data_IF_263390850748
#
_entry.id   IF_263390850748
#
_cell.length_a   1.000
_cell.length_b   1.000
_cell.length_c   1.000
_cell.angle_alpha   90.00
_cell.angle_beta   90.00
_cell.angle_gamma   90.00
#
_symmetry.space_group_name_H-M   'P 1'
#
loop_
_entity.id
_entity.type
_entity.pdbx_description
1 polymer ?
#
# COMPACT_ATOMS: atom_id res chain seq x y z
N UNK A 1 47.32 17.39 37.09
CA UNK A 1 46.58 18.22 37.67
C UNK A 1 45.31 18.13 37.19
N UNK A 2 45.38 17.98 35.44
CA UNK A 2 43.82 17.78 35.16
C UNK A 2 42.65 17.47 35.30
N UNK A 3 42.56 16.30 36.12
CA UNK A 3 42.01 15.90 36.59
C UNK A 3 40.41 16.33 37.79
N UNK A 4 41.06 17.27 38.78
CA UNK A 4 40.46 18.06 39.85
C UNK A 4 39.44 18.91 39.36
N UNK A 5 39.85 19.70 37.62
CA UNK A 5 39.06 20.63 37.34
C UNK A 5 37.30 20.36 36.60
N UNK A 6 36.88 18.69 36.69
CA UNK A 6 35.99 18.42 35.87
C UNK A 6 35.25 18.10 37.31
N UNK A 7 35.44 18.06 38.68
CA UNK A 7 34.20 18.07 39.36
C UNK A 7 33.61 19.51 39.78
N UNK A 8 34.68 20.52 39.82
CA UNK A 8 34.04 21.91 40.20
C UNK A 8 32.72 22.34 39.34
N UNK A 9 32.83 21.91 37.65
CA UNK A 9 32.42 22.40 36.96
C UNK A 9 30.15 21.40 37.22
N UNK A 10 30.82 20.15 38.36
CA UNK A 10 28.96 19.83 38.37
C UNK A 10 28.19 20.74 39.56
N UNK A 11 28.96 21.22 40.12
CA UNK A 11 28.22 22.05 41.94
C UNK A 11 27.88 23.07 41.21
N UNK A 12 27.52 23.88 40.25
CA UNK A 12 27.03 25.25 39.95
C UNK A 12 25.18 24.66 39.75
N UNK A 13 24.70 23.91 38.84
CA UNK A 13 23.96 23.83 38.23
C UNK A 13 22.35 23.51 39.52
N UNK A 14 22.68 24.13 40.98
CA UNK A 14 21.63 24.05 41.90
C UNK A 14 21.06 25.07 42.81
N UNK A 15 21.05 26.22 42.03
CA UNK A 15 20.90 26.93 42.77
C UNK A 15 19.67 28.08 41.57
N UNK A 16 18.79 27.55 41.35
CA UNK A 16 17.21 28.04 40.94
C UNK A 16 15.90 27.63 41.28
N UNK A 17 15.44 26.87 42.23
CA UNK A 17 14.10 26.57 42.08
C UNK A 17 13.36 26.95 42.94
N UNK A 18 12.91 28.36 42.82
CA UNK A 18 11.70 28.88 43.59
C UNK A 18 10.68 29.14 42.94
N UNK A 19 9.52 28.37 43.99
CA UNK A 19 8.24 28.15 43.62
C UNK A 19 7.29 29.40 43.86
N UNK A 20 7.62 30.18 42.78
CA UNK A 20 6.94 31.38 42.72
C UNK A 20 5.10 31.33 42.73
N UNK A 21 4.27 31.58 43.14
CA UNK A 21 2.95 32.12 43.78
C UNK A 21 1.72 31.25 42.86
N UNK A 22 0.85 30.76 43.37
CA UNK A 22 -0.52 30.41 42.81
C UNK A 22 -1.11 31.86 42.49
N UNK A 23 -1.19 31.82 40.86
CA UNK A 23 -2.24 33.07 40.84
C UNK A 23 -3.52 32.44 39.94
N UNK A 24 -4.54 33.13 40.80
CA UNK A 24 -5.88 32.16 40.37
C UNK A 24 -6.68 34.06 40.04
N UNK A 25 -7.86 34.12 39.60
CA UNK A 25 -7.94 34.98 38.09
C UNK A 25 -8.54 36.03 38.10
N UNK A 26 -8.99 37.16 36.70
CA UNK A 26 -9.93 37.95 36.61
C UNK A 26 -9.44 39.44 36.31
N UNK A 27 -9.52 40.09 35.45
CA UNK A 27 -8.81 41.47 34.74
C UNK A 27 -7.27 40.93 33.99
N UNK A 28 -7.22 41.61 32.89
CA UNK A 28 -6.06 42.00 32.47
C UNK A 28 -5.02 41.02 31.88
N UNK A 29 -5.01 40.21 31.03
CA UNK A 29 -4.03 40.83 29.54
C UNK A 29 -4.70 39.94 28.74
N UNK A 30 -4.23 41.02 27.56
CA UNK A 30 -4.58 40.86 25.98
C UNK A 30 -3.56 40.30 25.61
N UNK A 31 -3.80 39.72 24.02
CA UNK A 31 -3.03 39.20 23.03
C UNK A 31 -1.97 38.53 22.89
N UNK A 32 -1.49 37.75 24.23
CA UNK A 32 -0.11 37.39 23.63
C UNK A 32 -0.28 35.22 24.00
N UNK A 33 -1.29 35.17 22.97
CA UNK A 33 -1.83 33.22 23.17
C UNK A 33 -1.77 32.99 21.81
N UNK A 34 -0.88 33.36 20.91
CA UNK A 34 -0.41 32.71 19.47
C UNK A 34 0.88 32.11 19.25
N UNK A 35 1.81 33.00 19.50
CA UNK A 35 3.36 32.51 19.35
C UNK A 35 4.02 31.47 19.66
N UNK A 36 3.55 30.27 20.50
CA UNK A 36 3.73 29.04 21.41
C UNK A 36 2.91 28.19 20.05
N UNK A 37 2.07 28.30 19.55
CA UNK A 37 1.58 27.19 18.68
C UNK A 37 1.98 26.79 16.67
N UNK A 38 2.87 27.97 16.71
CA UNK A 38 3.55 28.50 15.29
C UNK A 38 4.38 27.74 15.09
N UNK A 39 5.48 27.83 15.68
CA UNK A 39 6.67 26.94 15.56
C UNK A 39 6.92 25.15 15.81
N UNK A 40 5.81 24.59 16.54
CA UNK A 40 5.09 23.07 16.80
C UNK A 40 4.94 23.21 15.60
N UNK A 41 3.62 23.59 14.59
CA UNK A 41 3.75 23.59 13.00
C UNK A 41 4.07 23.36 11.95
N UNK A 42 5.30 24.03 12.27
CA UNK A 42 6.06 24.15 11.49
C UNK A 42 7.32 22.96 11.31
N UNK A 43 7.85 23.05 12.96
CA UNK A 43 8.91 21.78 13.08
C UNK A 43 7.80 20.10 12.74
N UNK A 44 7.11 20.03 12.84
CA UNK A 44 5.55 18.98 12.33
C UNK A 44 5.96 18.75 10.78
N UNK A 45 5.91 20.12 10.48
CA UNK A 45 5.91 20.39 8.60
C UNK A 45 7.02 19.32 8.27
N UNK A 46 8.52 20.10 8.69
CA UNK A 46 9.50 19.87 8.69
C UNK A 46 10.23 18.37 8.88
N UNK A 47 9.96 17.66 10.04
CA UNK A 47 9.83 15.88 10.61
C UNK A 47 9.07 15.07 9.86
N UNK A 48 8.06 15.68 9.40
CA UNK A 48 6.70 14.79 8.43
C UNK A 48 7.18 14.50 7.09
N UNK A 49 8.09 15.90 6.23
CA UNK A 49 9.06 16.12 5.28
C UNK A 49 10.18 14.63 5.92
N UNK A 50 11.21 15.23 6.18
CA UNK A 50 11.90 14.36 6.72
C UNK A 50 11.36 13.14 6.65
N UNK A 51 10.42 12.55 7.26
CA UNK A 51 9.88 11.07 7.32
C UNK A 51 9.34 10.73 6.08
N UNK A 52 9.06 11.71 5.26
CA UNK A 52 8.38 11.13 3.75
C UNK A 52 9.41 10.73 3.13
N UNK A 53 10.33 11.53 3.00
CA UNK A 53 11.84 11.57 2.21
C UNK A 53 12.08 10.17 2.61
N UNK A 54 12.97 10.01 3.77
CA UNK A 54 13.06 8.82 4.23
C UNK A 54 12.53 7.31 3.95
N UNK A 55 11.25 7.66 3.66
CA UNK A 55 10.21 6.73 3.44
C UNK A 55 10.53 6.10 1.65
N UNK A 56 10.59 7.38 1.08
CA UNK A 56 10.66 7.47 -0.20
C UNK A 56 11.88 7.11 -0.89
N UNK A 57 13.15 7.16 0.17
CA UNK A 57 14.48 6.62 -0.28
C UNK A 57 14.46 5.11 -0.02
N UNK A 58 14.03 4.43 1.16
CA UNK A 58 13.43 3.08 1.34
C UNK A 58 13.19 2.46 0.36
N UNK A 59 12.30 3.49 -0.45
CA UNK A 59 11.21 2.67 -1.27
C UNK A 59 12.07 2.50 -2.57
N UNK A 60 13.18 3.81 -3.10
CA UNK A 60 13.80 3.50 -3.95
C UNK A 60 15.20 2.72 -3.86
N UNK A 61 15.62 2.82 -2.49
CA UNK A 61 16.57 1.33 -2.52
C UNK A 61 16.10 -0.06 -1.97
N UNK A 62 14.88 -0.12 -1.27
CA UNK A 62 14.03 -1.83 -2.43
C UNK A 62 13.95 -2.14 -3.57
N UNK A 63 13.61 -0.85 -4.24
CA UNK A 63 13.20 -1.38 -6.17
C UNK A 63 14.41 -1.71 -6.46
N UNK A 64 15.67 -0.71 -6.57
CA UNK A 64 17.44 -0.68 -6.77
C UNK A 64 18.09 -2.62 -6.11
N UNK A 65 17.69 -3.01 -4.84
CA UNK A 65 17.99 -4.00 -4.46
C UNK A 65 17.31 -5.12 -5.02
N UNK A 66 15.67 -5.23 -5.42
CA UNK A 66 15.08 -5.93 -6.39
C UNK A 66 15.37 -6.13 -7.88
N UNK A 67 15.81 -5.05 -8.58
CA UNK A 67 16.68 -5.05 -10.26
C UNK A 67 17.99 -5.39 -9.71
N UNK A 68 18.91 -5.36 -8.76
CA UNK A 68 19.81 -5.48 -9.00
C UNK A 68 20.64 -7.31 -8.20
N UNK A 69 19.16 -7.61 -8.10
CA UNK A 69 19.07 -9.41 -7.46
C UNK A 69 19.39 -10.32 -8.61
N UNK A 70 20.64 -10.25 -8.95
CA UNK A 70 21.41 -11.45 -9.42
C UNK A 70 22.65 -12.27 -8.19
N UNK A 71 22.57 -11.35 -7.18
CA UNK A 71 23.39 -12.64 -6.28
C UNK A 71 22.70 -11.44 -4.78
N UNK A 72 22.29 -12.70 -4.21
CA UNK A 72 21.82 -11.80 -3.40
C UNK A 72 20.31 -12.55 -2.88
N UNK A 73 20.42 -13.34 -1.21
CA UNK A 73 19.44 -14.56 -0.58
C UNK A 73 18.30 -14.47 -1.10
N UNK A 74 17.86 -15.99 -1.39
CA UNK A 74 17.13 -16.34 -2.28
C UNK A 74 15.41 -15.85 -1.55
N UNK A 75 15.08 -15.56 -0.48
CA UNK A 75 14.04 -15.14 0.27
C UNK A 75 13.30 -13.75 0.12
N UNK A 76 14.58 -12.91 -0.17
CA UNK A 76 14.38 -11.55 -1.10
C UNK A 76 14.36 -11.26 -2.13
N UNK A 77 14.92 -12.63 -3.08
CA UNK A 77 14.62 -12.88 -4.97
C UNK A 77 13.06 -13.39 -4.81
N UNK A 78 13.57 -14.27 -4.07
CA UNK A 78 12.00 -15.22 -4.84
C UNK A 78 10.56 -14.35 -4.36
N UNK A 79 10.20 -13.50 -3.19
CA UNK A 79 9.76 -12.21 -3.15
C UNK A 79 9.53 -11.21 -3.99
N UNK A 80 10.79 -10.71 -4.98
CA UNK A 80 10.86 -9.97 -5.43
C UNK A 80 10.70 -10.73 -7.30
N UNK A 81 10.89 -11.55 -7.20
CA UNK A 81 10.32 -12.41 -8.60
C UNK A 81 8.97 -12.69 -8.64
N UNK A 82 8.67 -13.51 -7.40
CA UNK A 82 7.00 -13.01 -7.59
C UNK A 82 6.26 -11.89 -7.91
N UNK A 83 6.71 -11.07 -7.33
CA UNK A 83 5.96 -9.61 -7.09
C UNK A 83 6.26 -8.87 -9.06
N UNK A 84 7.00 -9.47 -9.55
CA UNK A 84 7.33 -9.42 -11.14
C UNK A 84 6.57 -9.92 -11.85
N UNK A 85 6.08 -11.05 -11.29
CA UNK A 85 5.53 -12.30 -11.98
C UNK A 85 4.08 -12.18 -12.23
N UNK A 86 3.31 -11.86 -11.15
CA UNK A 86 1.90 -11.07 -10.72
C UNK A 86 1.71 -9.94 -11.43
N UNK A 87 2.83 -9.41 -12.81
CA UNK A 87 2.28 -8.51 -13.11
C UNK A 87 2.59 -8.95 -14.57
N UNK A 88 2.79 -10.02 -15.10
CA UNK A 88 2.75 -10.78 -16.22
C UNK A 88 1.90 -11.66 -16.58
N UNK A 89 1.40 -12.50 -15.71
CA UNK A 89 0.59 -13.79 -15.78
C UNK A 89 0.15 -13.54 -14.02
N UNK A 90 -1.22 -13.77 -13.75
CA UNK A 90 -1.61 -13.15 -12.53
C UNK A 90 -2.05 -14.80 -11.54
N UNK A 91 -1.87 -15.85 -12.10
CA UNK A 91 -2.84 -16.88 -11.63
C UNK A 91 -1.67 -18.42 -11.98
N UNK A 92 -0.62 -17.87 -12.67
CA UNK A 92 0.33 -18.92 -12.97
C UNK A 92 0.34 -20.30 -13.78
N UNK A 93 -0.76 -19.90 -15.04
CA UNK A 93 -0.77 -21.31 -15.84
C UNK A 93 0.81 -21.01 -16.74
N UNK A 94 1.20 -20.16 -17.26
CA UNK A 94 2.68 -20.00 -17.98
C UNK A 94 2.19 -18.87 -19.14
N UNK A 95 0.73 -18.36 -19.09
CA UNK A 95 0.69 -17.55 -20.33
C UNK A 95 0.44 -15.57 -19.88
N UNK A 96 0.89 -14.74 -20.74
CA UNK A 96 0.73 -13.27 -20.44
C UNK A 96 -0.22 -12.79 -20.15
N UNK A 97 -0.52 -11.83 -19.73
CA UNK A 97 -1.76 -11.29 -19.23
C UNK A 97 -2.04 -9.79 -20.72
N UNK A 98 -1.84 -10.44 -21.74
CA UNK A 98 -1.63 -9.52 -22.90
C UNK A 98 -2.25 -10.83 -24.40
N UNK A 99 -2.20 -12.13 -24.01
CA UNK A 99 -2.25 -13.11 -24.67
C UNK A 99 -3.17 -14.34 -24.24
N UNK A 100 -4.02 -13.84 -22.79
CA UNK A 100 -4.51 -14.58 -21.72
C UNK A 100 -5.33 -14.45 -21.77
N UNK A 101 -6.77 -15.22 -22.07
CA UNK A 101 -7.97 -14.84 -22.02
C UNK A 101 -9.38 -15.28 -20.83
N UNK A 102 -8.09 -15.83 -19.66
CA UNK A 102 -8.71 -15.98 -18.40
C UNK A 102 -7.69 -15.34 -17.50
N UNK A 103 -7.80 -13.87 -17.07
CA UNK A 103 -7.09 -12.99 -16.85
C UNK A 103 -6.39 -13.51 -15.15
N UNK A 104 -7.65 -14.10 -14.58
CA UNK A 104 -7.09 -14.56 -13.32
C UNK A 104 -7.43 -16.11 -13.17
N UNK A 105 -8.04 -17.12 -13.94
CA UNK A 105 -8.26 -18.52 -13.79
C UNK A 105 -7.55 -19.65 -15.39
N UNK A 106 -6.35 -19.92 -14.29
CA UNK A 106 -5.33 -20.51 -15.24
C UNK A 106 -5.77 -22.12 -15.91
N UNK A 107 -5.73 -21.27 -17.75
CA UNK A 107 -5.80 -22.00 -18.64
C UNK A 107 -4.80 -21.89 -19.47
N UNK A 108 -4.00 -23.23 -19.69
CA UNK A 108 -2.46 -23.17 -20.10
C UNK A 108 -2.65 -23.39 -21.46
N UNK A 109 -4.25 -24.49 -21.97
CA UNK A 109 -4.77 -24.77 -23.26
C UNK A 109 -5.30 -23.42 -24.13
N UNK A 110 -5.70 -22.22 -23.43
CA UNK A 110 -6.18 -20.95 -23.79
C UNK A 110 -7.56 -21.29 -24.71
N UNK A 111 -8.23 -22.43 -24.41
CA UNK A 111 -9.29 -22.86 -25.10
C UNK A 111 -10.48 -21.48 -24.96
N UNK A 112 -11.17 -21.36 -26.32
CA UNK A 112 -12.03 -20.56 -26.49
C UNK A 112 -12.96 -20.85 -28.10
N UNK A 113 -14.18 -21.82 -27.28
CA UNK A 113 -15.17 -22.09 -28.78
C UNK A 113 -15.78 -21.20 -29.17
N UNK A 114 -16.11 -19.91 -29.18
CA UNK A 114 -16.80 -19.58 -29.90
C UNK A 114 -15.97 -18.11 -30.79
N UNK A 115 -15.00 -17.87 -29.84
CA UNK A 115 -13.92 -16.75 -30.11
C UNK A 115 -14.74 -15.46 -29.75
N UNK A 116 -14.92 -15.26 -28.56
CA UNK A 116 -15.09 -13.86 -28.20
C UNK A 116 -13.99 -13.48 -27.33
N UNK A 117 -13.86 -12.45 -25.79
CA UNK A 117 -12.32 -12.18 -25.29
C UNK A 117 -12.16 -12.93 -24.25
N UNK A 118 -12.75 -13.94 -23.68
CA UNK A 118 -12.84 -14.89 -23.20
C UNK A 118 -12.48 -16.24 -23.27
N UNK A 119 -12.89 -17.16 -22.17
CA UNK A 119 -12.18 -18.65 -22.74
C UNK A 119 -13.33 -19.45 -22.16
N UNK A 120 -13.29 -20.60 -22.35
CA UNK A 120 -13.87 -21.65 -22.16
C UNK A 120 -13.86 -22.38 -20.71
N UNK A 121 -12.74 -21.78 -19.73
CA UNK A 121 -12.54 -21.55 -18.26
C UNK A 121 -12.98 -20.61 -17.31
N UNK A 122 -13.12 -19.54 -18.18
CA UNK A 122 -13.62 -18.33 -17.36
C UNK A 122 -14.86 -17.58 -17.69
N UNK A 123 -15.52 -18.18 -19.05
CA UNK A 123 -16.60 -17.76 -19.60
C UNK A 123 -17.79 -18.34 -19.59
N UNK A 124 -18.85 -17.69 -18.83
CA UNK A 124 -20.19 -18.11 -18.48
C UNK A 124 -21.10 -18.70 -19.52
N UNK A 125 -21.24 -18.11 -20.90
CA UNK A 125 -21.11 -19.18 -21.98
C UNK A 125 -20.08 -19.83 -23.31
N UNK A 126 -19.60 -21.00 -23.32
CA UNK A 126 -18.35 -21.62 -23.40
C UNK A 126 -18.77 -21.88 -25.30
N UNK A 127 -19.93 -21.76 -25.50
CA UNK A 127 -20.32 -21.81 -27.06
C UNK A 127 -20.92 -20.77 -27.81
N UNK A 128 -21.45 -19.29 -27.10
CA UNK A 128 -22.59 -18.72 -27.18
C UNK A 128 -21.67 -17.07 -27.25
N UNK A 129 -21.32 -16.54 -27.61
CA UNK A 129 -20.55 -15.11 -27.55
C UNK A 129 -21.15 -14.33 -26.87
N UNK A 130 -20.23 -13.62 -25.62
CA UNK A 130 -21.25 -12.86 -24.80
C UNK A 130 -20.02 -11.93 -23.99
N UNK A 131 -19.67 -11.03 -24.74
CA UNK A 131 -18.63 -10.22 -23.98
C UNK A 131 -19.17 -9.25 -23.16
N UNK A 132 -19.91 -9.17 -22.72
CA UNK A 132 -20.63 -8.63 -21.64
C UNK A 132 -20.75 -9.63 -20.08
N UNK A 133 -20.42 -10.61 -20.45
CA UNK A 133 -20.57 -11.98 -19.61
C UNK A 133 -21.55 -11.49 -18.72
N UNK A 134 -22.65 -10.99 -18.88
CA UNK A 134 -24.10 -10.73 -18.47
C UNK A 134 -24.66 -12.09 -17.80
N UNK A 135 -24.78 -12.31 -16.54
CA UNK A 135 -25.46 -13.40 -15.76
C UNK A 135 -26.73 -12.14 -14.97
N UNK A 136 -27.99 -12.38 -14.53
CA UNK A 136 -28.59 -11.56 -13.91
C UNK A 136 -28.94 -12.41 -12.77
N UNK A 137 -29.08 -13.66 -13.06
CA UNK A 137 -29.54 -14.45 -11.40
C UNK A 137 -28.22 -14.97 -10.60
N UNK A 138 -27.21 -14.99 -11.13
CA UNK A 138 -25.66 -15.27 -10.40
C UNK A 138 -25.77 -16.48 -10.12
N UNK A 139 -26.37 -17.56 -11.24
CA UNK A 139 -26.14 -18.71 -11.36
C UNK A 139 -24.69 -19.73 -11.76
N UNK A 140 -23.61 -18.90 -12.71
CA UNK A 140 -22.82 -18.83 -12.96
C UNK A 140 -22.87 -19.46 -14.94
N UNK A 141 -24.57 -19.27 -15.13
CA UNK A 141 -24.64 -19.35 -16.29
C UNK A 141 -24.61 -17.84 -17.32
N UNK A 142 -24.36 -17.55 -18.13
CA UNK A 142 -24.37 -16.15 -18.87
C UNK A 142 -26.32 -15.94 -19.43
N UNK A 143 -26.94 -15.09 -19.75
CA UNK A 143 -28.15 -14.60 -19.97
C UNK A 143 -28.26 -15.28 -21.67
N UNK A 144 -26.96 -15.28 -22.72
CA UNK A 144 -27.18 -15.44 -23.82
C UNK A 144 -27.02 -16.82 -24.30
N UNK A 145 -26.66 -17.73 -23.58
CA UNK A 145 -27.00 -19.05 -23.21
C UNK A 145 -28.03 -20.21 -22.31
N UNK A 146 -28.58 -19.05 -21.49
CA UNK A 146 -30.13 -19.23 -20.42
C UNK A 146 -30.57 -20.25 -21.42
N UNK A 147 -31.15 -21.57 -21.35
CA UNK A 147 -32.38 -21.72 -22.34
C UNK A 147 -33.37 -21.65 -21.73
N UNK A 148 -33.76 -21.26 -20.13
CA UNK A 148 -34.98 -21.56 -19.19
C UNK A 148 -36.08 -20.46 -19.25
N UNK A 149 -36.51 -19.94 -20.51
CA UNK A 149 -37.66 -19.00 -19.76
C UNK A 149 -38.57 -19.56 -18.58
N UNK A 150 -38.35 -20.14 -18.00
CA UNK A 150 -39.24 -20.16 -16.66
C UNK A 150 -38.14 -20.15 -15.21
N UNK A 151 -37.21 -19.82 -15.49
CA UNK A 151 -36.53 -19.50 -13.74
C UNK A 151 -36.78 -18.41 -13.42
N UNK A 152 -37.82 -19.20 -12.44
CA UNK A 152 -38.61 -18.42 -11.70
C UNK A 152 -38.22 -18.82 -10.38
N UNK A 153 -37.10 -18.08 -9.77
CA UNK A 153 -36.43 -17.54 -8.59
C UNK A 153 -37.08 -16.60 -7.67
N UNK A 154 -37.73 -16.86 -6.27
CA UNK A 154 -38.89 -15.96 -6.02
C UNK A 154 -38.40 -15.38 -4.47
#
# INVERSE_FOLDING_TARGET
MIRILVLTAIALVSLAFTPVAKFNPLSQFSSQSIQSQIEISEFAAVVTSAKQARKKLKKRLRRKKCSLARVGSETQQKRCVRKKLKRIDSDKDGIVKKKDNCLDVSNFDQANSDADSHGDACDNCPATTNEDQADVNVNGVGNACETDTDSSTV
#
